data_IF_801419284211
#
_entry.id   IF_801419284211
#
_cell.length_a   1.000
_cell.length_b   1.000
_cell.length_c   1.000
_cell.angle_alpha   90.00
_cell.angle_beta   90.00
_cell.angle_gamma   90.00
#
_symmetry.space_group_name_H-M   'P 1'
#
loop_
_entity.id
_entity.type
_entity.pdbx_description
1 polymer ?
#
# COMPACT_ATOMS: atom_id res chain seq x y z
N UNK A 1 5.76 -0.12 15.04
CA UNK A 1 5.39 0.42 13.98
C UNK A 1 5.57 1.99 13.92
N UNK A 2 4.12 2.69 14.73
CA UNK A 2 3.47 3.59 14.66
C UNK A 2 4.64 4.77 15.34
N UNK A 3 5.61 4.40 16.51
CA UNK A 3 7.09 5.17 17.02
C UNK A 3 8.03 5.78 15.86
N UNK A 4 7.83 4.45 14.85
CA UNK A 4 8.86 5.15 13.53
C UNK A 4 7.97 6.67 13.15
N UNK A 5 7.45 7.09 13.12
CA UNK A 5 6.73 8.10 12.68
C UNK A 5 6.99 9.59 13.85
N UNK A 6 7.13 9.73 14.66
CA UNK A 6 7.32 10.28 15.52
C UNK A 6 8.65 11.14 15.60
N UNK A 7 9.24 12.39 16.11
CA UNK A 7 10.26 12.80 15.86
C UNK A 7 10.09 14.33 16.26
N UNK A 8 10.73 15.09 17.54
CA UNK A 8 10.60 15.92 18.16
C UNK A 8 11.09 17.54 16.86
N UNK A 9 11.73 16.90 15.87
CA UNK A 9 12.74 17.45 14.89
C UNK A 9 12.01 17.78 13.54
N UNK A 10 11.85 18.29 12.89
CA UNK A 10 11.70 17.91 11.00
C UNK A 10 12.67 18.62 10.00
N UNK A 11 13.36 17.67 9.46
CA UNK A 11 14.09 18.21 8.39
C UNK A 11 14.22 16.80 7.29
N UNK A 12 14.37 17.31 6.29
CA UNK A 12 14.57 15.95 5.53
C UNK A 12 15.39 15.17 5.56
N UNK A 13 16.53 14.92 6.19
CA UNK A 13 17.50 13.86 6.82
C UNK A 13 16.57 13.37 7.89
N UNK A 14 15.70 13.81 8.68
CA UNK A 14 14.57 13.21 9.51
C UNK A 14 13.99 12.19 8.55
N UNK A 15 13.10 12.83 7.88
CA UNK A 15 12.09 12.23 6.59
C UNK A 15 12.78 10.93 6.08
N UNK A 16 14.07 11.12 6.00
CA UNK A 16 14.69 10.28 5.22
C UNK A 16 15.52 9.31 5.41
N UNK A 17 15.61 9.13 6.78
CA UNK A 17 15.54 8.04 8.05
C UNK A 17 14.56 7.53 8.47
N UNK A 18 13.19 8.47 8.43
CA UNK A 18 12.06 7.52 8.26
C UNK A 18 11.32 6.79 7.45
N UNK A 19 11.77 7.30 6.14
CA UNK A 19 11.35 6.21 5.15
C UNK A 19 12.43 4.68 4.76
N UNK A 20 14.22 4.74 5.65
CA UNK A 20 14.66 3.43 5.47
C UNK A 20 14.01 2.72 6.73
N UNK A 21 14.25 3.48 7.74
CA UNK A 21 13.67 2.24 9.12
C UNK A 21 12.75 2.56 8.92
N UNK A 22 11.28 2.66 8.54
CA UNK A 22 10.03 2.15 8.36
C UNK A 22 10.31 0.69 7.09
N UNK A 23 10.64 0.94 6.24
CA UNK A 23 10.95 -0.13 5.13
C UNK A 23 10.39 0.54 3.96
N UNK A 24 9.60 1.90 3.56
CA UNK A 24 9.23 2.52 2.75
C UNK A 24 9.93 2.21 1.40
N UNK A 25 11.24 3.23 1.76
CA UNK A 25 12.42 2.92 0.53
C UNK A 25 12.45 1.45 0.01
N UNK A 26 11.96 0.20 0.48
CA UNK A 26 11.94 -0.82 -0.03
C UNK A 26 11.19 -1.53 -0.50
N UNK A 27 9.74 -0.67 -0.80
CA UNK A 27 8.54 -0.96 -1.49
C UNK A 27 9.05 -1.08 -2.62
N UNK A 28 9.71 0.22 -3.43
CA UNK A 28 10.35 -0.18 -4.83
C UNK A 28 11.68 0.13 -4.85
N UNK A 29 12.18 -0.55 -5.04
CA UNK A 29 13.92 -0.69 -4.79
C UNK A 29 14.36 0.32 -6.17
N UNK A 30 15.06 1.49 -5.78
CA UNK A 30 15.68 2.28 -6.92
C UNK A 30 14.56 3.13 -7.17
N UNK A 31 13.29 3.36 -6.28
CA UNK A 31 12.51 5.01 -6.28
C UNK A 31 13.31 5.77 -5.68
N UNK A 32 12.82 7.74 -5.68
CA UNK A 32 13.61 8.40 -5.41
C UNK A 32 12.35 8.79 -4.58
N UNK A 33 12.36 9.04 -3.87
CA UNK A 33 11.53 9.55 -2.30
C UNK A 33 11.69 10.63 -1.78
N UNK A 34 11.44 11.22 -2.02
CA UNK A 34 10.84 13.05 -1.76
C UNK A 34 10.18 12.62 -0.46
N UNK A 35 10.70 12.79 0.93
CA UNK A 35 9.87 12.65 2.83
C UNK A 35 9.86 14.16 3.26
N UNK A 36 9.05 14.32 3.83
CA UNK A 36 8.50 15.10 4.81
C UNK A 36 8.25 14.32 5.69
N UNK A 37 8.62 14.84 7.57
CA UNK A 37 8.27 14.54 8.53
C UNK A 37 7.29 15.30 9.28
N UNK A 38 6.76 15.61 10.58
CA UNK A 38 6.08 16.09 11.20
C UNK A 38 6.22 16.33 12.74
N UNK A 39 6.24 17.50 13.47
CA UNK A 39 6.21 17.20 14.93
C UNK A 39 4.63 17.68 15.22
N UNK A 40 4.55 17.17 16.62
CA UNK A 40 5.42 15.66 17.20
C UNK A 40 5.58 14.35 16.19
N UNK A 41 4.22 14.24 15.32
CA UNK A 41 4.67 13.04 14.71
C UNK A 41 3.89 12.83 13.31
N UNK A 42 4.09 12.45 12.34
CA UNK A 42 3.27 12.21 10.70
C UNK A 42 4.49 12.30 10.34
N UNK A 43 4.25 11.73 8.97
CA UNK A 43 5.39 11.36 7.67
C UNK A 43 4.35 11.26 6.56
N UNK A 44 5.03 12.42 5.38
CA UNK A 44 4.70 12.11 4.25
C UNK A 44 5.86 11.74 3.17
N UNK A 45 5.43 11.09 2.04
CA UNK A 45 6.29 11.30 0.71
C UNK A 45 5.53 11.14 -0.48
N UNK A 46 6.27 11.93 -1.71
CA UNK A 46 6.00 11.18 -2.94
C UNK A 46 7.64 10.46 -3.81
N UNK A 47 7.02 9.45 -4.34
CA UNK A 47 8.60 9.19 -4.99
C UNK A 47 8.25 8.45 -6.18
N UNK A 48 9.37 8.94 -7.29
CA UNK A 48 9.30 9.06 -8.62
C UNK A 48 10.09 7.31 -8.89
N UNK A 49 9.42 6.63 -10.31
CA UNK A 49 9.91 5.43 -10.65
C UNK A 49 10.98 5.67 -11.58
N UNK A 50 11.65 4.95 -11.79
CA UNK A 50 12.98 4.88 -13.00
C UNK A 50 12.30 4.90 -14.31
N UNK A 51 11.23 5.18 -14.89
CA UNK A 51 10.22 5.02 -15.90
C UNK A 51 10.00 6.33 -16.10
N UNK A 52 10.16 7.42 -15.34
CA UNK A 52 9.27 8.65 -15.34
C UNK A 52 7.87 8.97 -15.41
N UNK A 53 7.20 7.57 -14.79
CA UNK A 53 5.60 8.27 -15.39
C UNK A 53 4.71 7.56 -13.76
N UNK A 54 5.55 6.48 -13.49
CA UNK A 54 5.16 6.03 -12.48
C UNK A 54 5.66 6.57 -10.96
N UNK A 55 4.52 6.60 -9.88
CA UNK A 55 5.08 6.97 -8.70
C UNK A 55 4.38 5.92 -7.51
N UNK A 56 4.72 6.63 -6.06
CA UNK A 56 3.99 6.43 -5.57
C UNK A 56 3.91 7.74 -4.12
N UNK A 57 3.07 7.62 -3.30
CA UNK A 57 2.91 8.64 -2.15
C UNK A 57 2.11 8.11 -0.78
N UNK A 58 2.52 8.40 -0.01
CA UNK A 58 2.38 7.89 1.45
C UNK A 58 1.89 8.93 2.52
N UNK A 59 0.71 9.18 3.30
CA UNK A 59 0.73 9.67 4.06
C UNK A 59 0.26 8.74 5.30
N UNK A 60 1.15 9.60 6.54
CA UNK A 60 1.14 8.57 7.98
C UNK A 60 0.28 9.63 8.77
N UNK A 61 -0.52 9.34 9.69
CA UNK A 61 -1.15 9.90 10.88
C UNK A 61 -0.94 8.68 12.08
N UNK A 62 0.00 8.86 13.08
CA UNK A 62 0.37 8.05 13.73
C UNK A 62 0.32 7.75 15.12
N UNK A 63 -0.99 8.83 15.61
CA UNK A 63 -1.80 8.85 16.65
C UNK A 63 -2.20 7.24 17.25
N UNK A 64 -2.33 7.42 18.32
CA UNK A 64 -2.87 5.91 18.93
C UNK A 64 -4.43 5.64 18.65
N UNK A 65 -5.08 6.73 19.02
CA UNK A 65 -6.62 6.71 19.22
C UNK A 65 -7.08 6.48 17.74
N UNK A 66 -6.45 6.61 16.54
CA UNK A 66 -6.79 6.99 15.01
C UNK A 66 -5.92 6.88 13.97
N UNK A 67 -4.79 5.91 14.38
CA UNK A 67 -3.90 5.92 13.42
C UNK A 67 -4.09 5.29 12.38
N UNK A 68 -3.74 6.00 10.95
CA UNK A 68 -3.90 5.98 9.38
C UNK A 68 -2.71 5.96 8.88
N UNK A 69 -2.78 5.32 7.85
CA UNK A 69 -1.56 5.43 6.58
C UNK A 69 -2.48 4.85 5.39
N UNK A 70 -1.98 6.16 4.41
CA UNK A 70 -2.47 6.07 2.59
C UNK A 70 -1.25 5.45 2.18
N UNK A 71 -1.24 4.41 1.04
CA UNK A 71 -0.47 4.33 -0.15
C UNK A 71 -1.16 4.09 -1.29
N UNK A 72 -0.61 4.99 -2.13
CA UNK A 72 -1.34 4.76 -3.41
C UNK A 72 -0.36 4.65 -4.79
N UNK A 73 -0.38 4.09 -5.85
CA UNK A 73 0.42 4.31 -6.48
C UNK A 73 -0.12 3.73 -7.88
N UNK A 74 0.54 4.47 -9.26
CA UNK A 74 0.25 4.13 -10.65
C UNK A 74 0.90 3.28 -11.34
N UNK A 75 1.86 2.60 -10.54
CA UNK A 75 2.68 1.79 -11.53
C UNK A 75 2.26 0.61 -12.08
N UNK A 76 3.09 0.45 -13.44
CA UNK A 76 2.40 -0.49 -14.28
C UNK A 76 3.61 -1.72 -13.94
N UNK A 77 2.83 -2.94 -13.67
CA UNK A 77 4.00 -4.10 -13.50
C UNK A 77 3.17 -4.99 -14.13
N UNK A 78 3.86 -6.09 -13.80
CA UNK A 78 2.91 -7.97 -13.93
C UNK A 78 2.37 -8.30 -12.87
N UNK A 79 1.08 -8.75 -13.04
CA UNK A 79 0.23 -9.22 -11.74
C UNK A 79 0.90 -9.69 -10.56
N UNK A 80 2.00 -10.16 -10.67
CA UNK A 80 3.06 -11.18 -9.62
C UNK A 80 3.30 -9.84 -9.09
N UNK A 81 4.29 -8.99 -10.06
CA UNK A 81 4.99 -8.00 -9.30
C UNK A 81 3.72 -6.73 -8.20
N UNK A 82 3.13 -6.69 -8.82
CA UNK A 82 1.62 -5.58 -8.43
C UNK A 82 1.38 -6.29 -7.13
N UNK A 83 1.43 -6.97 -6.79
CA UNK A 83 0.75 -8.00 -5.34
C UNK A 83 1.73 -8.24 -4.86
N UNK A 84 3.02 -8.49 -4.97
CA UNK A 84 4.36 -8.06 -4.29
C UNK A 84 4.65 -6.70 -3.86
N UNK A 85 4.30 -5.79 -4.71
CA UNK A 85 4.13 -4.49 -3.79
C UNK A 85 3.27 -4.01 -2.67
N UNK A 86 1.86 -4.75 -3.23
CA UNK A 86 0.75 -4.29 -2.26
C UNK A 86 1.28 -5.07 -0.52
N UNK A 87 1.71 -6.52 -0.90
CA UNK A 87 2.36 -6.94 0.02
C UNK A 87 3.35 -6.19 0.98
N UNK A 88 4.47 -5.68 0.42
CA UNK A 88 5.49 -4.83 0.74
C UNK A 88 4.89 -3.32 1.46
N UNK A 89 4.28 -2.77 0.72
CA UNK A 89 3.24 -1.45 1.48
C UNK A 89 2.68 -2.19 2.84
N UNK A 90 1.82 -2.62 2.66
CA UNK A 90 1.12 -3.23 3.58
C UNK A 90 2.02 -3.87 5.16
N UNK A 91 3.16 -4.90 4.51
CA UNK A 91 4.20 -5.05 5.82
C UNK A 91 5.06 -3.90 6.65
N UNK A 92 5.11 -2.47 5.30
CA UNK A 92 5.66 -1.81 6.42
C UNK A 92 4.89 -0.75 7.39
N UNK A 93 2.87 -1.29 7.14
CA UNK A 93 2.21 -0.48 8.29
C UNK A 93 1.49 -1.72 9.55
N UNK A 94 1.44 -3.66 8.67
CA UNK A 94 1.17 -4.10 9.95
C UNK A 94 -0.22 -3.65 10.12
N UNK A 95 -0.92 -3.12 9.31
CA UNK A 95 -2.37 -2.88 10.11
C UNK A 95 -3.47 -3.34 10.49
N UNK A 96 -4.36 -3.32 11.86
CA UNK A 96 -4.97 -4.55 11.81
C UNK A 96 -6.44 -4.48 11.09
N UNK A 97 -6.57 -3.57 10.22
CA UNK A 97 -7.28 -3.68 8.90
C UNK A 97 -7.16 -2.49 7.88
N UNK A 98 -7.32 -3.04 6.75
CA UNK A 98 -7.13 -2.01 5.58
C UNK A 98 -8.28 -2.30 4.66
N UNK A 99 -8.43 -1.20 3.81
CA UNK A 99 -8.78 -1.20 1.84
C UNK A 99 -7.93 -1.12 1.25
N UNK A 100 -8.41 -2.02 -0.04
CA UNK A 100 -7.42 -2.24 -1.08
C UNK A 100 -8.66 -1.62 -2.56
N UNK A 101 -7.95 -0.60 -3.05
CA UNK A 101 -8.97 0.01 -3.62
C UNK A 101 -7.93 -0.65 -5.02
N UNK A 102 -8.35 -1.10 -5.92
CA UNK A 102 -7.64 -1.77 -7.63
C UNK A 102 -8.42 -0.61 -8.65
N UNK A 103 -7.94 -0.12 -9.53
CA UNK A 103 -8.55 1.16 -10.68
C UNK A 103 -8.09 0.33 -11.63
N UNK A 104 -8.89 -0.01 -12.94
CA UNK A 104 -8.24 -0.24 -14.16
C UNK A 104 -8.93 -0.16 -15.64
N UNK A 105 -8.87 -0.21 -16.60
CA UNK A 105 -9.31 -0.27 -17.76
C UNK A 105 -9.51 -2.01 -18.30
N UNK A 106 -10.03 -2.06 -19.10
CA UNK A 106 -10.15 -3.29 -19.32
C UNK A 106 -8.97 -3.79 -20.09
N UNK A 107 -8.35 -2.95 -20.93
CA UNK A 107 -7.25 -3.00 -21.76
C UNK A 107 -5.91 -3.18 -20.61
N UNK A 108 -5.75 -3.03 -19.80
CA UNK A 108 -4.46 -2.92 -18.51
C UNK A 108 -5.55 -4.19 -17.84
N UNK A 109 -6.44 -4.56 -17.83
CA UNK A 109 -6.64 -5.76 -17.11
C UNK A 109 -6.36 -7.09 -17.97
N UNK A 110 -6.90 -7.02 -19.15
CA UNK A 110 -6.58 -7.98 -20.12
C UNK A 110 -4.85 -8.07 -20.40
N UNK A 111 -4.10 -6.86 -20.04
CA UNK A 111 -2.60 -6.85 -20.64
C UNK A 111 -2.23 -7.23 -19.06
N UNK A 112 -2.42 -7.10 -17.80
CA UNK A 112 -2.13 -7.49 -16.27
C UNK A 112 -2.06 -9.16 -16.77
N UNK A 113 -3.56 -9.31 -16.62
CA UNK A 113 -3.87 -11.11 -16.43
C UNK A 113 -3.21 -12.25 -17.89
N UNK A 114 -2.83 -11.56 -18.59
CA UNK A 114 -1.45 -12.32 -19.75
C UNK A 114 -2.23 -13.50 -20.21
N UNK A 115 -1.62 -14.34 -20.80
CA UNK A 115 -2.35 -15.48 -21.21
C UNK A 115 -2.29 -16.73 -20.37
N UNK A 116 -2.41 -16.44 -19.18
CA UNK A 116 -2.41 -17.41 -17.81
C UNK A 116 -4.10 -16.96 -17.20
N UNK A 117 -4.49 -16.02 -17.41
CA UNK A 117 -5.39 -15.36 -16.88
C UNK A 117 -5.21 -15.21 -15.01
N UNK A 118 -4.00 -15.23 -14.78
CA UNK A 118 -3.21 -14.75 -13.70
C UNK A 118 -4.54 -13.96 -12.40
N UNK A 119 -4.40 -13.76 -11.78
CA UNK A 119 -5.48 -12.85 -10.61
C UNK A 119 -4.59 -11.32 -10.47
N UNK A 120 -5.21 -10.75 -10.07
CA UNK A 120 -4.94 -9.30 -10.41
C UNK A 120 -4.69 -8.86 -8.75
N UNK A 121 -5.90 -9.47 -8.38
CA UNK A 121 -5.89 -8.94 -6.42
C UNK A 121 -5.35 -9.36 -5.17
N UNK A 122 -4.66 -9.05 -4.29
CA UNK A 122 -3.81 -9.87 -3.21
C UNK A 122 -4.46 -11.14 -3.15
N UNK A 123 -5.95 -11.12 -2.52
CA UNK A 123 -6.42 -12.61 -2.48
C UNK A 123 -6.40 -13.66 -3.34
N UNK A 124 -6.88 -13.34 -4.78
CA UNK A 124 -6.70 -14.39 -5.76
C UNK A 124 -5.51 -15.17 -5.87
N UNK A 125 -3.74 -14.55 -5.58
CA UNK A 125 -2.85 -14.91 -5.26
C UNK A 125 -2.62 -15.82 -3.48
N UNK A 126 -3.28 -15.24 -2.59
CA UNK A 126 -3.83 -16.03 -1.15
C UNK A 126 -2.14 -15.25 -0.77
N UNK A 127 -1.64 -14.05 -0.35
CA UNK A 127 -0.64 -13.48 -0.29
C UNK A 127 -0.68 -12.89 1.23
N UNK A 128 -1.72 -13.17 1.30
CA UNK A 128 -2.27 -12.46 2.61
C UNK A 128 -2.65 -13.34 3.64
N UNK A 129 -3.06 -14.70 3.19
CA UNK A 129 -3.85 -15.44 3.54
C UNK A 129 -3.72 -16.31 5.19
N UNK A 130 -2.42 -15.96 5.56
CA UNK A 130 -1.84 -16.49 7.22
C UNK A 130 -1.67 -15.09 8.06
N UNK A 131 -1.61 -13.75 7.28
CA UNK A 131 -1.90 -13.08 8.39
C UNK A 131 -3.23 -12.10 8.09
N UNK A 132 -3.92 -12.31 7.48
CA UNK A 132 -5.19 -11.42 7.02
C UNK A 132 -6.54 -12.07 6.79
N UNK A 133 -8.13 -11.99 7.04
CA UNK A 133 -9.01 -12.43 6.42
C UNK A 133 -9.77 -11.30 6.00
N UNK A 134 -9.91 -11.74 4.56
CA UNK A 134 -10.84 -11.15 3.31
C UNK A 134 -11.69 -11.06 3.72
N UNK A 135 -12.83 -9.57 4.19
CA UNK A 135 -14.05 -9.76 4.91
C UNK A 135 -15.45 -9.92 3.52
N UNK A 136 -14.88 -8.66 2.83
CA UNK A 136 -16.07 -8.35 1.84
C UNK A 136 -15.02 -7.87 0.53
N UNK A 137 -15.33 -7.79 -0.69
CA UNK A 137 -15.08 -7.71 -2.04
C UNK A 137 -16.23 -7.19 -3.03
N UNK A 138 -16.07 -6.20 -3.15
CA UNK A 138 -17.20 -5.43 -4.29
C UNK A 138 -16.48 -5.00 -5.52
N UNK A 139 -16.98 -5.29 -6.65
CA UNK A 139 -16.69 -4.93 -8.14
C UNK A 139 -17.27 -4.04 -8.86
N UNK A 140 -17.49 -3.08 -9.08
CA UNK A 140 -17.90 -1.81 -9.61
C UNK A 140 -17.17 -1.90 -11.24
N UNK A 141 -18.59 -1.71 -12.13
CA UNK A 141 -17.81 -1.35 -13.78
C UNK A 141 -18.70 0.21 -13.84
N UNK A 142 -18.03 0.88 -14.91
CA UNK A 142 -18.61 1.96 -15.37
C UNK A 142 -17.89 2.15 -17.12
N UNK A 143 -18.87 2.97 -17.50
CA UNK A 143 -17.95 3.89 -19.19
C UNK A 143 -17.83 2.85 -19.98
N UNK A 144 -17.97 1.68 -19.58
CA UNK A 144 -17.93 0.42 -20.48
C UNK A 144 -16.23 -0.40 -20.36
N UNK A 145 -15.69 0.45 -19.96
CA UNK A 145 -14.37 0.08 -20.18
C UNK A 145 -13.46 0.07 -18.68
N UNK A 146 -14.36 0.63 -18.16
CA UNK A 146 -13.31 0.56 -16.21
C UNK A 146 -14.04 -0.50 -15.33
N UNK A 147 -13.17 -0.78 -14.20
CA UNK A 147 -13.57 -1.76 -13.06
C UNK A 147 -12.83 -1.02 -12.00
N UNK A 148 -13.46 -0.60 -10.87
CA UNK A 148 -12.50 -0.78 -9.73
C UNK A 148 -13.27 -2.01 -8.88
N UNK A 149 -12.34 -2.33 -8.12
CA UNK A 149 -12.38 -3.56 -7.25
C UNK A 149 -11.70 -2.98 -5.73
N UNK A 150 -13.24 -2.85 -4.94
CA UNK A 150 -12.59 -2.62 -3.23
C UNK A 150 -12.88 -4.23 -2.19
N UNK A 151 -11.52 -4.52 -1.56
CA UNK A 151 -11.39 -5.48 -0.86
C UNK A 151 -11.08 -4.71 0.57
N UNK A 152 -11.76 -5.62 1.72
CA UNK A 152 -11.52 -5.22 3.03
C UNK A 152 -10.62 -6.42 3.57
N UNK A 153 -9.98 -6.28 4.65
CA UNK A 153 -8.74 -6.92 4.91
C UNK A 153 -8.41 -7.07 6.43
N UNK A 154 -9.39 -7.99 7.72
CA UNK A 154 -9.17 -7.71 8.87
C UNK A 154 -7.87 -8.65 9.17
N UNK A 155 -7.12 -8.18 9.89
CA UNK A 155 -5.41 -9.18 10.96
C UNK A 155 -6.67 -10.39 11.65
N UNK A 156 -6.02 -11.28 11.14
CA UNK A 156 -6.20 -12.65 12.05
C UNK A 156 -5.43 -12.48 13.74
N UNK A 157 -4.02 -11.60 13.71
CA UNK A 157 -3.92 -11.15 14.89
C UNK A 157 -4.78 -10.61 15.49
N UNK A 158 -5.33 -10.01 15.85
CA UNK A 158 -6.45 -9.61 16.87
C UNK A 158 -7.91 -10.34 16.68
N UNK A 159 -7.78 -11.72 16.91
CA UNK A 159 -9.52 -12.49 16.32
C UNK A 159 -9.02 -13.28 18.36
N UNK A 160 -8.05 -12.84 18.77
CA UNK A 160 -7.74 -14.00 20.09
C UNK A 160 -7.93 -12.82 21.31
N UNK A 161 -8.25 -11.53 21.28
CA UNK A 161 -8.64 -10.77 22.21
C UNK A 161 -10.14 -10.28 22.47
N UNK A 162 -11.23 -11.01 23.04
CA UNK A 162 -12.05 -10.41 23.79
C UNK A 162 -11.88 -8.91 25.04
N UNK A 163 -12.85 -8.51 24.80
CA UNK A 163 -12.76 -7.25 26.02
C UNK A 163 -12.63 -8.12 27.41
#
# INVERSE_FOLDING_TARGET
VRSKFFNSTVSSAVADHMSVDSGISNIYPGAQVDAINFTPCGYSCNASLDDGQSFFTIHVTPEESCSYASFETNVRCSSEKLVETIRRAVAVFKPGRFSLTYVADNGIIKELKGKDNSGLLPYEHGVFDKDYKVRATSTYRWELDYQASVSSYVSRRHAVSPS
#
